data_IF_428045230589
#
_entry.id   IF_428045230589
#
_cell.length_a   1.000
_cell.length_b   1.000
_cell.length_c   1.000
_cell.angle_alpha   90.00
_cell.angle_beta   90.00
_cell.angle_gamma   90.00
#
_symmetry.space_group_name_H-M   'P 1'
#
loop_
_entity.id
_entity.type
_entity.pdbx_description
1 polymer ?
#
# COMPACT_ATOMS: atom_id res chain seq x y z
N UNK A 1 1.82 21.85 -15.08
CA UNK A 1 3.10 21.11 -15.69
C UNK A 1 3.87 20.99 -14.93
N UNK A 2 4.11 21.80 -13.35
CA UNK A 2 5.17 21.64 -12.58
C UNK A 2 5.07 20.43 -12.00
N UNK A 3 3.63 19.85 -11.34
CA UNK A 3 3.97 18.82 -10.71
C UNK A 3 3.64 17.53 -11.71
N UNK A 4 3.58 17.64 -12.94
CA UNK A 4 3.72 15.92 -13.60
C UNK A 4 5.28 16.00 -13.81
N UNK A 5 6.24 17.49 -14.04
CA UNK A 5 7.49 16.74 -14.03
C UNK A 5 8.17 16.08 -12.80
N UNK A 6 7.69 16.86 -11.26
CA UNK A 6 8.24 16.32 -10.43
C UNK A 6 7.53 14.87 -10.40
N UNK A 7 6.18 14.51 -10.94
CA UNK A 7 5.86 13.11 -11.21
C UNK A 7 6.83 11.73 -11.92
N UNK A 8 7.06 12.61 -13.31
CA UNK A 8 7.67 12.05 -13.88
C UNK A 8 9.50 11.89 -13.26
N UNK A 9 9.84 12.66 -12.82
CA UNK A 9 11.20 12.75 -12.25
C UNK A 9 11.07 11.57 -11.18
N UNK A 10 10.39 11.60 -10.23
CA UNK A 10 9.85 10.14 -9.24
C UNK A 10 10.20 8.78 -10.04
N UNK A 11 9.39 8.80 -11.10
CA UNK A 11 9.14 7.53 -11.70
C UNK A 11 10.69 7.22 -12.09
N UNK A 12 11.26 8.16 -12.48
CA UNK A 12 12.70 8.11 -13.11
C UNK A 12 13.84 7.59 -12.05
N UNK A 13 13.38 8.38 -11.24
CA UNK A 13 14.52 7.60 -9.81
C UNK A 13 14.29 6.81 -9.36
N UNK A 14 12.93 6.23 -8.61
CA UNK A 14 12.38 4.61 -8.73
C UNK A 14 12.76 3.88 -9.59
N UNK A 15 13.07 4.27 -11.26
CA UNK A 15 13.27 3.18 -11.89
C UNK A 15 14.88 3.08 -11.95
N UNK A 16 15.68 4.36 -11.41
CA UNK A 16 17.30 4.03 -11.38
C UNK A 16 17.54 3.16 -9.96
N UNK A 17 17.00 3.19 -8.70
CA UNK A 17 17.15 3.18 -7.58
C UNK A 17 17.09 1.39 -8.08
N UNK A 18 15.64 0.55 -8.69
CA UNK A 18 15.02 -0.31 -8.51
C UNK A 18 16.88 -1.07 -9.58
N UNK A 19 17.17 -0.77 -10.98
CA UNK A 19 17.99 -0.87 -11.32
C UNK A 19 19.24 -1.00 -10.83
N UNK A 20 19.51 0.24 -10.40
CA UNK A 20 21.41 0.04 -10.34
C UNK A 20 21.38 -0.43 -8.44
N UNK A 21 20.66 -0.65 -7.67
CA UNK A 21 20.24 -2.02 -6.72
C UNK A 21 20.88 -3.24 -6.97
N UNK A 22 20.86 -2.98 -8.42
CA UNK A 22 20.82 -4.86 -8.94
C UNK A 22 22.35 -5.31 -9.57
N UNK A 23 22.85 -4.18 -10.14
CA UNK A 23 23.86 -3.72 -11.10
C UNK A 23 25.12 -4.40 -10.23
N UNK A 24 25.14 -3.61 -8.37
CA UNK A 24 25.92 -3.76 -8.09
C UNK A 24 26.36 -5.66 -7.36
N UNK A 25 24.96 -6.18 -6.82
CA UNK A 25 25.38 -8.03 -6.99
C UNK A 25 25.38 -8.67 -8.26
N UNK A 26 25.16 -8.56 -9.37
CA UNK A 26 25.54 -8.97 -10.53
C UNK A 26 26.15 -10.32 -11.08
N UNK A 27 26.85 -10.59 -10.43
CA UNK A 27 28.18 -11.38 -9.59
C UNK A 27 27.79 -12.46 -9.43
N UNK A 28 26.41 -12.81 -8.51
CA UNK A 28 25.98 -13.64 -7.76
C UNK A 28 24.43 -13.86 -8.70
N UNK A 29 24.42 -14.09 -9.66
CA UNK A 29 23.16 -14.89 -10.61
C UNK A 29 22.44 -15.84 -10.28
N UNK A 30 22.04 -16.10 -8.47
CA UNK A 30 21.40 -17.18 -8.07
C UNK A 30 20.35 -16.98 -8.27
N UNK A 31 18.92 -18.01 -7.69
CA UNK A 31 17.58 -17.71 -7.93
C UNK A 31 17.52 -17.14 -6.02
N UNK A 32 17.97 -17.58 -5.34
CA UNK A 32 18.02 -16.58 -3.68
C UNK A 32 18.15 -15.31 -3.73
N UNK A 33 19.30 -14.87 -4.96
CA UNK A 33 19.57 -13.26 -4.74
C UNK A 33 18.22 -12.13 -5.24
N UNK A 34 17.41 -13.29 -6.32
CA UNK A 34 16.75 -12.93 -7.15
C UNK A 34 15.37 -12.67 -6.22
N UNK A 35 15.17 -13.34 -5.79
CA UNK A 35 13.48 -14.29 -5.34
C UNK A 35 13.43 -13.80 -3.54
N UNK A 36 14.81 -13.41 -2.97
CA UNK A 36 14.81 -13.15 -1.54
C UNK A 36 16.04 -12.33 -1.07
N UNK A 37 17.06 -11.94 -1.77
CA UNK A 37 17.70 -10.53 -1.72
C UNK A 37 18.70 -10.95 -0.95
N UNK A 38 19.18 -12.58 -1.22
CA UNK A 38 20.38 -13.28 -0.31
C UNK A 38 20.04 -13.21 1.17
N UNK A 39 18.91 -12.65 1.88
CA UNK A 39 18.55 -12.69 2.73
C UNK A 39 19.36 -12.01 3.91
N UNK A 40 19.74 -10.69 2.64
CA UNK A 40 21.09 -9.39 3.29
C UNK A 40 20.84 -8.34 3.81
N UNK A 41 19.01 -8.26 3.79
CA UNK A 41 18.72 -6.88 4.48
C UNK A 41 18.87 -6.41 5.74
N UNK A 42 19.12 -4.92 5.55
CA UNK A 42 19.40 -4.70 6.90
C UNK A 42 18.33 -4.07 7.33
N UNK A 43 18.14 -3.53 8.67
CA UNK A 43 17.29 -4.09 9.77
C UNK A 43 16.02 -2.40 9.11
N UNK A 44 17.05 -1.13 8.74
CA UNK A 44 16.31 -0.36 8.33
C UNK A 44 15.12 -0.45 7.07
N UNK A 45 16.13 -1.41 6.13
CA UNK A 45 15.63 -1.25 4.61
C UNK A 45 14.44 -2.22 4.29
N UNK A 46 14.87 -3.17 5.94
CA UNK A 46 13.67 -4.49 6.06
C UNK A 46 12.28 -4.22 6.39
N UNK A 47 12.62 -2.95 7.35
CA UNK A 47 11.62 -2.55 8.27
C UNK A 47 10.83 -1.20 7.45
N UNK A 48 11.35 -0.35 6.40
CA UNK A 48 10.87 0.52 5.96
C UNK A 48 10.26 -0.06 4.32
N UNK A 49 11.08 -1.17 3.89
CA UNK A 49 10.07 -1.66 2.83
C UNK A 49 9.39 -2.87 3.23
N UNK A 50 8.78 -3.56 4.43
CA UNK A 50 8.10 -4.57 4.83
C UNK A 50 6.67 -3.89 4.98
N UNK A 51 7.27 -2.34 5.66
CA UNK A 51 5.83 -1.28 6.21
C UNK A 51 5.19 -0.80 4.67
N UNK A 52 6.24 -0.82 3.62
CA UNK A 52 5.71 -0.03 2.45
C UNK A 52 5.26 -0.97 1.86
N UNK A 53 5.58 -2.15 1.66
CA UNK A 53 4.71 -3.20 1.00
C UNK A 53 3.60 -3.32 1.47
N UNK A 54 3.09 -2.91 2.86
CA UNK A 54 1.55 -2.99 3.28
C UNK A 54 0.89 -1.77 3.13
N UNK A 55 1.54 -0.87 2.58
CA UNK A 55 0.73 0.36 2.34
C UNK A 55 0.13 0.34 1.14
N UNK A 56 -1.08 1.16 1.14
CA UNK A 56 -1.44 0.79 -0.10
C UNK A 56 -2.57 1.72 -0.45
N UNK A 57 -2.73 2.21 -1.80
CA UNK A 57 -3.39 3.09 -2.07
C UNK A 57 -4.64 4.03 -1.55
N UNK A 58 -5.37 2.51 -0.22
CA UNK A 58 -6.00 2.76 0.14
C UNK A 58 -5.79 3.66 1.63
N UNK A 59 -4.42 3.54 2.12
CA UNK A 59 -3.91 4.07 3.17
C UNK A 59 -4.04 5.45 2.99
N UNK A 60 -3.91 6.29 1.83
CA UNK A 60 -3.79 7.42 1.86
C UNK A 60 -5.38 7.66 1.41
N UNK A 61 -5.84 7.66 0.26
CA UNK A 61 -7.32 8.19 -0.90
C UNK A 61 -8.49 7.05 0.62
N UNK A 62 -8.28 6.17 0.34
CA UNK A 62 -9.74 5.33 0.95
C UNK A 62 -9.73 5.34 2.92
N UNK A 63 -8.23 5.88 3.23
CA UNK A 63 -8.56 5.83 4.74
C UNK A 63 -9.15 7.00 5.30
N UNK A 64 -8.46 8.59 4.30
CA UNK A 64 -9.13 9.81 4.26
C UNK A 64 -10.57 9.52 3.91
N UNK A 65 -10.76 9.27 2.95
CA UNK A 65 -11.98 9.15 2.12
C UNK A 65 -12.99 8.50 3.44
N UNK A 66 -12.69 7.96 4.12
CA UNK A 66 -13.18 6.54 5.04
C UNK A 66 -13.26 7.66 6.38
N UNK A 67 -12.35 8.52 6.70
CA UNK A 67 -12.25 9.45 7.94
C UNK A 67 -13.16 10.33 7.32
N UNK A 68 -13.52 11.07 5.85
CA UNK A 68 -14.86 12.08 5.63
C UNK A 68 -15.74 11.30 6.38
N UNK A 69 -16.35 9.90 5.55
CA UNK A 69 -17.48 9.75 5.77
C UNK A 69 -18.16 9.20 7.51
N UNK A 70 -17.01 8.37 8.14
CA UNK A 70 -16.87 7.65 9.52
C UNK A 70 -16.44 8.62 10.57
N UNK A 71 -15.84 9.62 10.08
CA UNK A 71 -14.76 10.65 11.16
C UNK A 71 -13.50 9.79 12.29
N UNK A 72 -13.46 10.51 12.73
CA UNK A 72 -12.51 10.17 13.59
C UNK A 72 -12.14 8.77 14.10
N UNK A 73 -13.41 8.42 14.41
CA UNK A 73 -13.53 6.57 14.50
C UNK A 73 -12.53 5.56 13.42
N UNK A 74 -12.40 6.20 11.88
CA UNK A 74 -11.46 5.43 11.56
C UNK A 74 -10.03 5.03 11.97
N UNK A 75 -9.58 6.01 12.63
CA UNK A 75 -8.42 5.86 13.81
C UNK A 75 -8.53 4.67 14.39
N UNK A 76 -9.29 4.78 15.18
CA UNK A 76 -9.61 4.02 16.46
C UNK A 76 -9.91 2.72 16.14
N UNK A 77 -10.73 2.05 14.95
CA UNK A 77 -10.94 1.02 14.32
C UNK A 77 -10.10 0.44 13.42
N UNK A 78 -9.47 1.28 12.68
CA UNK A 78 -8.51 0.30 11.36
C UNK A 78 -7.01 0.47 11.92
N UNK A 79 -6.69 2.16 12.13
CA UNK A 79 -5.36 2.23 12.48
C UNK A 79 -4.45 1.67 13.80
N UNK A 80 -5.35 1.55 15.13
CA UNK A 80 -5.15 1.43 16.21
C UNK A 80 -4.69 -0.25 16.01
N UNK A 81 -6.16 -1.18 14.94
CA UNK A 81 -6.01 -2.82 15.39
C UNK A 81 -4.48 -2.84 14.12
N UNK A 82 -4.16 -2.39 13.24
CA UNK A 82 -3.44 -2.70 12.18
C UNK A 82 -1.68 -2.01 12.99
N UNK A 83 -1.95 -1.19 14.18
CA UNK A 83 -1.00 -0.69 14.49
C UNK A 83 -0.14 -2.02 15.62
N UNK A 84 -1.23 -2.93 16.12
CA UNK A 84 -0.91 -3.68 17.19
C UNK A 84 -0.90 -4.82 16.43
N UNK A 85 -1.91 -5.06 15.90
CA UNK A 85 -2.25 -6.93 15.31
C UNK A 85 -1.04 -7.08 14.21
N UNK A 86 -1.05 -6.61 13.19
CA UNK A 86 -0.03 -6.43 12.51
C UNK A 86 1.69 -6.79 13.11
N UNK A 87 2.25 -5.53 13.52
CA UNK A 87 3.89 -6.83 14.01
C UNK A 87 3.50 -7.86 15.38
N UNK A 88 2.65 -8.12 15.60
CA UNK A 88 1.98 -8.94 16.80
C UNK A 88 2.18 -10.44 15.79
N UNK A 89 1.11 -10.23 14.32
CA UNK A 89 1.27 -11.37 13.64
C UNK A 89 2.70 -11.58 12.99
N UNK A 90 3.27 -10.48 12.46
CA UNK A 90 4.55 -10.99 11.87
C UNK A 90 6.02 -11.40 13.10
N UNK A 91 5.37 -10.99 14.35
CA UNK A 91 5.94 -11.75 14.95
C UNK A 91 5.90 -13.33 15.47
N UNK A 92 4.95 -13.72 15.38
CA UNK A 92 3.99 -14.55 16.06
C UNK A 92 4.46 -16.16 14.80
N UNK A 93 3.88 -15.15 13.74
CA UNK A 93 3.86 -16.70 12.23
C UNK A 93 5.08 -15.98 11.79
N UNK A 94 5.71 -14.80 11.61
CA UNK A 94 7.06 -14.89 10.69
C UNK A 94 8.20 -15.11 11.24
N UNK A 95 8.51 -15.49 12.62
CA UNK A 95 9.41 -15.48 13.01
C UNK A 95 9.83 -17.33 13.07
N UNK A 96 8.28 -17.86 12.79
CA UNK A 96 8.73 -19.29 12.62
C UNK A 96 8.51 -19.15 11.24
N UNK A 97 8.08 -18.80 10.17
CA UNK A 97 7.85 -18.76 8.65
C UNK A 97 9.51 -18.84 8.37
N UNK A 98 10.24 -17.40 8.92
CA UNK A 98 11.33 -17.07 8.83
C UNK A 98 12.70 -18.43 9.47
N UNK A 99 12.01 -19.53 10.39
CA UNK A 99 13.14 -19.90 10.97
C UNK A 99 13.11 -21.59 10.00
N UNK A 100 11.43 -21.68 10.10
CA UNK A 100 11.23 -22.93 8.84
C UNK A 100 12.07 -22.62 7.47
N UNK A 101 12.17 -21.35 6.94
CA UNK A 101 12.74 -21.17 5.63
C UNK A 101 14.43 -21.26 5.68
N UNK A 102 15.03 -21.02 6.95
CA UNK A 102 16.62 -21.01 6.94
C UNK A 102 16.61 -22.06 7.51
N UNK A 103 15.88 -23.34 7.72
CA UNK A 103 16.02 -24.68 8.13
C UNK A 103 16.14 -25.38 7.54
N UNK A 104 15.26 -25.51 6.35
CA UNK A 104 14.60 -26.31 5.23
C UNK A 104 14.95 -25.64 3.54
N UNK A 105 15.45 -23.88 3.73
CA UNK A 105 15.60 -23.39 2.49
C UNK A 105 14.31 -22.91 1.67
N UNK A 106 12.85 -23.06 2.50
CA UNK A 106 11.83 -22.27 1.53
C UNK A 106 12.07 -21.07 1.39
N UNK A 107 11.77 -20.51 -0.08
CA UNK A 107 11.60 -19.19 -0.88
C UNK A 107 10.26 -18.86 -1.03
N UNK A 108 9.03 -20.06 -1.00
CA UNK A 108 7.60 -19.59 -0.75
C UNK A 108 6.76 -20.03 0.37
N UNK A 109 5.80 -19.92 0.77
CA UNK A 109 4.99 -20.15 1.62
C UNK A 109 4.17 -21.47 1.30
N UNK A 110 4.02 -21.67 0.05
CA UNK A 110 3.69 -22.89 -0.78
C UNK A 110 4.13 -23.86 -0.41
N UNK A 111 5.72 -23.87 -0.34
CA UNK A 111 6.44 -25.04 -0.38
C UNK A 111 6.56 -25.32 0.88
N UNK A 112 6.49 -24.38 1.93
CA UNK A 112 6.34 -25.49 3.33
C UNK A 112 4.62 -26.14 3.71
N UNK A 113 3.57 -25.35 3.26
CA UNK A 113 2.60 -26.11 2.94
C UNK A 113 2.72 -27.62 2.40
N UNK A 114 3.51 -27.68 1.31
CA UNK A 114 3.09 -28.95 0.31
C UNK A 114 3.99 -29.90 0.84
N UNK A 115 5.42 -29.61 1.34
CA UNK A 115 6.15 -30.10 2.77
C UNK A 115 5.08 -30.66 3.81
N UNK A 116 4.58 -29.63 4.80
CA UNK A 116 4.03 -30.71 5.99
C UNK A 116 2.98 -31.06 5.43
N UNK A 117 2.46 -31.46 4.15
CA UNK A 117 0.88 -31.99 3.84
C UNK A 117 1.66 -33.17 3.21
N UNK A 118 2.66 -33.26 2.44
CA UNK A 118 3.06 -34.20 1.49
C UNK A 118 2.54 -34.76 0.24
N UNK A 119 2.13 -33.62 0.03
CA UNK A 119 0.95 -33.71 -1.29
C UNK A 119 1.05 -32.42 -1.96
N UNK A 120 1.18 -32.93 -3.44
CA UNK A 120 2.33 -31.83 -4.65
C UNK A 120 0.96 -30.55 -4.85
N UNK A 121 -0.08 -31.55 -4.86
CA UNK A 121 -1.67 -30.69 -5.78
C UNK A 121 -2.13 -29.61 -4.89
N UNK A 122 -1.75 -30.00 -3.87
CA UNK A 122 -2.43 -28.84 -2.26
C UNK A 122 -2.17 -27.78 -2.97
N UNK A 123 -0.43 -27.66 -3.23
CA UNK A 123 0.88 -26.70 -2.96
C UNK A 123 0.82 -25.81 -4.19
N UNK A 124 -0.60 -26.77 -5.36
CA UNK A 124 -0.83 -26.17 -7.09
C UNK A 124 -1.87 -25.51 -6.25
N UNK A 125 -2.63 -25.92 -5.84
CA UNK A 125 -4.32 -25.51 -5.43
C UNK A 125 -4.58 -24.11 -4.66
N UNK A 126 -3.18 -23.94 -3.80
CA UNK A 126 -2.96 -22.40 -2.76
C UNK A 126 -2.50 -21.89 -3.42
N UNK A 127 -1.43 -21.99 -4.34
CA UNK A 127 -1.42 -20.92 -5.74
C UNK A 127 -1.93 -20.46 -6.55
N UNK A 128 -2.77 -21.23 -6.87
CA UNK A 128 -4.03 -20.70 -8.21
C UNK A 128 -4.95 -19.96 -6.84
N UNK A 129 -5.53 -20.04 -5.89
CA UNK A 129 -5.79 -19.71 -4.94
C UNK A 129 -5.15 -18.08 -4.67
N UNK A 130 -3.55 -18.17 -4.53
CA UNK A 130 -3.14 -16.74 -3.89
C UNK A 130 -3.27 -15.87 -5.45
N UNK A 131 -3.02 -16.58 -6.69
CA UNK A 131 -2.36 -15.72 -7.46
C UNK A 131 -3.99 -15.31 -7.92
N UNK A 132 -5.27 -16.01 -7.90
CA UNK A 132 -6.26 -15.47 -8.33
C UNK A 132 -6.77 -13.93 -7.19
N UNK A 133 -6.73 -14.43 -6.03
CA UNK A 133 -6.54 -13.19 -4.87
C UNK A 133 -5.51 -11.89 -5.47
N UNK A 134 -4.79 -11.98 -5.82
CA UNK A 134 -3.92 -11.18 -6.01
C UNK A 134 -3.31 -10.21 -7.12
N UNK A 135 -4.45 -11.33 -8.58
CA UNK A 135 -4.99 -10.27 -9.51
C UNK A 135 -5.26 -9.44 -9.09
N UNK A 136 -6.49 -9.21 -8.77
CA UNK A 136 -7.48 -7.91 -8.02
C UNK A 136 -6.98 -7.39 -7.27
N UNK A 137 -5.98 -7.42 -6.33
CA UNK A 137 -5.06 -6.36 -5.29
C UNK A 137 -4.04 -5.22 -6.67
N UNK A 138 -3.58 -5.99 -7.40
CA UNK A 138 -2.69 -5.49 -8.18
C UNK A 138 -3.20 -4.49 -9.03
N UNK A 139 -4.47 -4.98 -9.67
CA UNK A 139 -5.21 -4.07 -10.46
C UNK A 139 -5.54 -3.01 -10.22
N UNK A 140 -5.89 -3.05 -8.54
CA UNK A 140 -6.37 -1.58 -7.59
C UNK A 140 -5.26 -0.69 -7.40
N UNK A 141 -4.19 -1.32 -7.39
CA UNK A 141 -2.61 -0.85 -7.36
C UNK A 141 -2.71 0.21 -8.94
N UNK A 142 -2.18 -0.34 -10.04
CA UNK A 142 -1.98 -0.10 -10.58
C UNK A 142 -3.64 1.53 -11.49
N UNK A 143 -5.00 1.05 -10.99
CA UNK A 143 -6.04 1.95 -11.56
C UNK A 143 -5.78 3.06 -10.74
N UNK A 144 -5.16 2.79 -9.30
CA UNK A 144 -4.98 4.34 -8.31
C UNK A 144 -3.64 4.99 -8.61
N UNK A 145 -2.90 4.51 -9.78
CA UNK A 145 -1.68 5.40 -10.22
C UNK A 145 -2.55 5.55 -11.40
N UNK A 146 -2.91 4.94 -12.16
CA UNK A 146 -3.44 6.11 -13.40
C UNK A 146 -4.66 7.13 -12.81
N UNK A 147 -5.72 6.95 -12.00
CA UNK A 147 -5.90 8.17 -11.24
C UNK A 147 -5.49 9.30 -10.66
N UNK A 148 -4.47 8.93 -10.14
CA UNK A 148 -3.46 10.28 -9.68
C UNK A 148 -2.57 10.48 -10.83
N UNK A 149 -2.04 9.62 -11.94
CA UNK A 149 -1.86 10.27 -12.94
C UNK A 149 -2.57 11.40 -14.30
N UNK A 150 -3.74 11.22 -13.66
CA UNK A 150 -4.62 11.46 -14.97
C UNK A 150 -4.74 12.75 -14.28
N UNK A 151 -5.31 12.56 -12.75
CA UNK A 151 -5.66 14.37 -11.84
C UNK A 151 -4.62 15.04 -11.89
N UNK A 152 -3.28 14.55 -11.62
CA UNK A 152 -1.95 15.54 -11.68
C UNK A 152 -1.83 16.38 -13.14
N UNK A 153 -1.82 15.60 -14.16
CA UNK A 153 -1.59 15.94 -15.01
C UNK A 153 -3.21 16.79 -15.82
N UNK A 154 -3.88 16.99 -15.17
CA UNK A 154 -5.05 18.23 -15.47
C UNK A 154 -6.07 17.14 -16.30
N UNK A 155 -5.88 16.41 -16.73
CA UNK A 155 -6.68 15.24 -17.85
C UNK A 155 -5.46 15.36 -18.83
N UNK A 156 -4.07 15.65 -18.98
CA UNK A 156 -3.33 15.92 -20.19
C UNK A 156 -2.98 14.19 -20.56
N UNK A 157 -2.68 13.49 -19.52
CA UNK A 157 -2.39 12.32 -19.55
C UNK A 157 -3.83 11.27 -19.58
N UNK A 158 -4.48 10.55 -20.52
CA UNK A 158 -5.79 9.78 -20.24
C UNK A 158 -5.50 8.72 -19.24
N UNK A 159 -6.56 8.39 -18.72
CA UNK A 159 -6.36 7.51 -17.46
C UNK A 159 -5.52 5.92 -17.86
N UNK A 160 -5.85 5.81 -18.90
CA UNK A 160 -5.76 4.01 -19.57
C UNK A 160 -4.00 4.41 -19.64
N UNK A 161 -3.37 5.68 -20.17
CA UNK A 161 -1.81 5.92 -20.60
C UNK A 161 -1.34 5.95 -19.21
N UNK A 162 -1.83 6.71 -18.10
CA UNK A 162 -1.58 6.89 -16.58
C UNK A 162 -1.28 5.37 -16.31
N UNK A 163 -2.23 4.54 -16.19
CA UNK A 163 -1.94 3.50 -15.72
C UNK A 163 -0.78 2.45 -16.72
N UNK A 164 -1.29 2.29 -17.59
CA UNK A 164 -0.34 2.03 -18.55
C UNK A 164 1.41 2.42 -18.28
N UNK A 165 2.05 3.69 -18.10
CA UNK A 165 3.29 4.03 -17.43
C UNK A 165 3.52 3.28 -16.22
N UNK A 166 2.93 3.36 -15.14
CA UNK A 166 2.84 2.85 -13.63
C UNK A 166 3.22 1.40 -13.97
N UNK A 167 2.64 0.50 -14.45
CA UNK A 167 2.28 -0.81 -15.02
C UNK A 167 3.69 -1.12 -15.37
N UNK A 168 4.09 -0.30 -16.57
CA UNK A 168 5.38 -0.26 -16.91
C UNK A 168 6.62 0.01 -16.06
N UNK A 169 6.83 0.94 -15.67
CA UNK A 169 7.73 1.17 -14.78
C UNK A 169 7.86 0.20 -13.51
N UNK A 170 6.57 -0.02 -13.18
CA UNK A 170 6.83 -1.19 -12.05
C UNK A 170 7.73 -2.51 -12.67
N UNK A 171 7.01 -3.36 -13.68
CA UNK A 171 7.10 -4.43 -14.12
C UNK A 171 8.81 -3.81 -14.36
N UNK A 172 9.64 -3.13 -14.67
CA UNK A 172 10.67 -2.60 -15.46
C UNK A 172 11.46 -2.85 -14.59
N UNK A 173 11.35 -2.30 -13.65
CA UNK A 173 11.96 -2.49 -11.65
C UNK A 173 12.20 -3.90 -11.09
N UNK A 174 11.01 -4.16 -11.35
CA UNK A 174 10.94 -5.88 -10.82
C UNK A 174 11.43 -6.61 -11.32
N UNK A 175 11.62 -6.46 -13.13
CA UNK A 175 12.11 -7.50 -13.65
C UNK A 175 13.63 -7.45 -13.52
N UNK A 176 14.45 -6.31 -13.93
CA UNK A 176 15.72 -6.34 -13.32
C UNK A 176 16.20 -5.94 -12.02
N UNK A 177 15.37 -5.54 -11.07
CA UNK A 177 16.29 -5.58 -9.70
C UNK A 177 15.71 -6.51 -9.11
N UNK A 178 14.70 -7.73 -8.93
CA UNK A 178 14.30 -8.52 -7.96
C UNK A 178 14.32 -8.10 -6.66
N UNK A 179 14.09 -9.11 -5.66
CA UNK A 179 13.85 -8.60 -4.08
C UNK A 179 14.12 -7.39 -4.02
N UNK A 180 15.59 -7.56 -3.94
CA UNK A 180 16.95 -6.18 -3.63
C UNK A 180 16.57 -5.31 -4.07
N UNK A 181 15.53 -5.16 -5.46
CA UNK A 181 15.43 -3.36 -6.00
C UNK A 181 14.36 -3.10 -5.68
N UNK A 182 13.35 -4.04 -5.40
CA UNK A 182 11.89 -3.79 -5.17
C UNK A 182 11.97 -3.51 -3.48
N UNK A 183 13.02 -4.01 -2.70
CA UNK A 183 13.20 -3.32 -1.34
C UNK A 183 13.66 -2.26 -1.12
N UNK A 184 14.54 -1.58 -2.22
CA UNK A 184 15.29 -0.49 -1.60
C UNK A 184 13.99 0.32 -2.54
N UNK A 185 13.85 0.43 -3.30
CA UNK A 185 12.06 1.36 -4.14
C UNK A 185 11.50 1.73 -2.98
N UNK A 186 11.00 0.66 -2.23
CA UNK A 186 9.95 0.23 -1.24
C UNK A 186 10.11 1.05 -0.01
N UNK A 187 11.69 1.57 0.42
CA UNK A 187 12.15 1.63 1.94
C UNK A 187 12.52 3.52 1.12
N UNK A 188 12.79 3.95 -0.25
CA UNK A 188 12.17 4.91 -0.50
C UNK A 188 11.08 5.42 -0.58
N UNK A 189 10.16 4.98 -1.31
CA UNK A 189 8.73 5.37 -1.11
C UNK A 189 8.29 5.23 -0.07
N UNK A 190 8.35 4.57 0.94
CA UNK A 190 8.31 4.79 2.49
C UNK A 190 8.51 6.35 3.56
N UNK A 191 9.78 6.44 2.83
CA UNK A 191 10.40 7.61 3.12
C UNK A 191 9.61 8.94 2.84
N UNK A 192 9.76 8.77 1.50
CA UNK A 192 8.96 9.70 0.39
C UNK A 192 7.56 10.04 1.52
N UNK A 193 6.56 9.38 1.64
CA UNK A 193 5.44 8.84 1.99
C UNK A 193 5.30 9.21 3.48
N UNK A 194 6.03 9.00 4.32
CA UNK A 194 6.06 9.52 5.65
C UNK A 194 6.49 11.20 5.77
N UNK A 195 7.46 11.54 5.13
CA UNK A 195 7.67 12.96 4.78
C UNK A 195 6.37 13.84 4.27
N UNK A 196 5.62 13.39 3.42
CA UNK A 196 4.69 14.06 2.58
C UNK A 196 3.31 14.15 3.89
N UNK A 197 3.02 13.03 4.47
CA UNK A 197 2.03 12.93 5.85
C UNK A 197 1.95 13.71 7.02
N UNK A 198 3.43 14.25 6.97
CA UNK A 198 4.00 15.45 7.96
C UNK A 198 4.40 16.65 7.08
N UNK A 199 4.68 17.08 6.40
CA UNK A 199 4.06 17.82 5.74
C UNK A 199 2.27 18.41 5.26
N UNK A 200 1.52 17.48 4.79
CA UNK A 200 0.28 18.13 4.65
C UNK A 200 -0.38 18.06 5.91
N UNK A 201 0.14 17.64 7.13
CA UNK A 201 -0.55 18.23 8.45
C UNK A 201 -0.15 19.41 8.84
N UNK A 202 1.51 19.72 8.60
CA UNK A 202 1.92 21.15 9.00
C UNK A 202 0.67 21.92 8.19
N UNK A 203 0.96 22.22 7.10
CA UNK A 203 0.25 22.86 6.21
C UNK A 203 -1.11 23.30 6.53
N UNK A 204 -2.24 22.38 6.18
CA UNK A 204 -2.78 21.92 6.08
C UNK A 204 -3.82 22.76 7.73
N UNK A 205 -2.85 21.74 8.45
CA UNK A 205 -3.47 21.55 10.38
C UNK A 205 -3.38 23.29 10.53
N UNK A 206 -2.33 23.90 9.63
CA UNK A 206 -2.24 25.64 10.02
C UNK A 206 -3.21 26.60 9.72
N UNK A 207 -3.45 26.04 8.72
CA UNK A 207 -4.81 26.81 7.45
C UNK A 207 -6.03 26.44 7.99
N UNK A 208 -6.31 25.15 9.07
CA UNK A 208 -7.77 24.53 9.83
C UNK A 208 -7.49 25.33 11.08
N UNK A 209 -6.82 25.97 11.78
CA UNK A 209 -6.76 26.29 12.84
C UNK A 209 -6.40 25.67 13.86
N UNK A 210 -5.20 24.67 13.39
CA UNK A 210 -4.67 23.57 14.52
C UNK A 210 -5.83 22.32 14.46
N UNK A 211 -5.50 21.45 15.07
CA UNK A 211 -6.14 20.15 15.16
C UNK A 211 -7.30 20.34 15.93
N UNK A 212 -7.04 21.38 17.35
CA UNK A 212 -8.33 21.60 18.47
C UNK A 212 -9.18 22.33 17.10
N UNK A 213 -9.01 23.62 16.66
CA UNK A 213 -10.00 24.73 15.90
C UNK A 213 -10.71 23.32 14.68
N UNK A 214 -9.86 22.64 14.58
CA UNK A 214 -10.39 21.86 13.27
C UNK A 214 -11.71 20.77 13.99
N UNK A 215 -11.39 20.08 15.21
CA UNK A 215 -12.28 19.82 15.97
C UNK A 215 -13.48 20.49 16.88
N UNK A 216 -13.11 21.49 17.25
CA UNK A 216 -14.23 22.43 17.70
C UNK A 216 -15.03 22.98 16.55
N UNK A 217 -14.85 23.49 15.11
CA UNK A 217 -15.65 23.29 14.24
C UNK A 217 -16.77 22.47 13.60
N UNK A 218 -16.10 21.01 14.00
CA UNK A 218 -16.92 19.79 13.49
C UNK A 218 -17.88 19.56 14.73
N UNK A 219 -17.45 19.95 15.77
CA UNK A 219 -18.05 19.80 17.21
C UNK A 219 -19.42 20.69 17.19
N UNK A 220 -19.15 21.83 16.87
CA UNK A 220 -20.07 22.77 16.79
C UNK A 220 -21.23 22.69 15.81
N UNK A 221 -21.13 21.67 14.62
CA UNK A 221 -21.82 21.32 13.47
C UNK A 221 -22.53 19.99 13.80
N UNK A 222 -24.02 20.33 12.51
CA UNK A 222 -24.40 19.11 12.63
C UNK A 222 -24.13 17.63 12.34
N UNK A 223 -22.57 17.74 12.27
CA UNK A 223 -21.57 16.35 11.69
C UNK A 223 -20.91 16.11 13.19
N UNK A 224 -21.28 16.64 14.57
CA UNK A 224 -20.31 16.26 15.84
C UNK A 224 -20.45 14.84 15.85
N UNK A 225 -21.65 14.20 15.23
CA UNK A 225 -21.02 12.69 15.20
C UNK A 225 -19.68 11.67 14.35
N UNK A 226 -19.28 12.38 13.27
CA UNK A 226 -18.11 12.06 13.19
C UNK A 226 -16.84 11.67 14.51
N UNK A 227 -17.09 12.69 15.56
CA UNK A 227 -16.12 12.91 16.87
C UNK A 227 -16.49 11.44 17.52
N UNK A 228 -17.76 11.03 17.41
CA UNK A 228 -18.38 9.93 18.22
C UNK A 228 -18.24 8.84 18.25
N UNK A 229 -18.42 7.57 18.50
CA UNK A 229 -18.90 6.30 17.87
C UNK A 229 -20.10 5.78 18.00
N UNK A 230 -21.40 7.04 18.24
CA UNK A 230 -22.53 6.33 18.50
C UNK A 230 -23.26 5.46 17.32
N UNK A 231 -22.77 5.99 16.22
CA UNK A 231 -23.58 5.63 14.75
C UNK A 231 -23.01 3.50 14.44
N UNK A 232 -21.77 3.55 15.16
CA UNK A 232 -21.20 2.50 14.97
C UNK A 232 -21.54 1.07 16.43
N UNK A 233 -21.62 -0.25 15.20
CA UNK A 233 -22.53 -0.96 16.03
C UNK A 233 -20.91 -1.70 17.04
N UNK A 234 -20.67 -2.34 18.31
CA UNK A 234 -19.86 -2.90 18.48
C UNK A 234 -19.43 -4.15 17.75
N UNK A 235 -20.00 -4.74 17.22
CA UNK A 235 -19.78 -6.02 16.46
C UNK A 235 -19.19 -5.67 14.96
N UNK A 236 -19.36 -4.64 14.98
CA UNK A 236 -19.06 -3.61 13.23
C UNK A 236 -17.19 -3.65 13.64
N UNK A 237 -16.99 -2.90 14.61
CA UNK A 237 -15.58 -2.38 15.27
C UNK A 237 -14.84 -3.43 15.71
N UNK A 238 -15.31 -4.80 16.06
CA UNK A 238 -14.67 -5.95 16.64
C UNK A 238 -14.56 -6.50 15.09
N UNK A 239 -15.44 -6.66 13.72
CA UNK A 239 -14.66 -7.00 12.59
C UNK A 239 -13.73 -6.83 12.07
N UNK A 240 -13.49 -5.29 12.35
CA UNK A 240 -12.24 -4.63 11.93
C UNK A 240 -11.07 -5.04 12.55
N UNK A 241 -10.74 -5.23 13.57
CA UNK A 241 -9.84 -5.77 14.44
C UNK A 241 -9.72 -6.94 13.77
N UNK A 242 -10.15 -8.24 13.09
CA UNK A 242 -9.86 -8.87 12.80
C UNK A 242 -9.03 -9.28 11.22
N UNK A 243 -9.35 -8.00 10.75
CA UNK A 243 -8.40 -7.83 9.14
C UNK A 243 -7.26 -7.42 9.16
N UNK A 244 -6.49 -7.07 9.94
CA UNK A 244 -4.82 -7.02 10.06
C UNK A 244 -4.38 -8.27 10.43
N UNK A 245 -4.73 -9.31 10.83
CA UNK A 245 -5.02 -10.65 11.02
C UNK A 245 -4.34 -11.51 9.70
N UNK A 246 -5.17 -10.73 8.69
CA UNK A 246 -5.15 -11.49 7.18
C UNK A 246 -3.63 -11.09 6.55
N UNK A 247 -2.95 -9.76 7.21
CA UNK A 247 -1.86 -9.69 6.63
C UNK A 247 -0.59 -10.68 6.61
N UNK A 248 -0.59 -11.52 7.48
CA UNK A 248 0.78 -12.83 7.40
C UNK A 248 0.61 -13.45 5.98
N UNK A 249 -1.23 -13.78 5.96
CA UNK A 249 -2.06 -14.61 4.85
C UNK A 249 -1.39 -14.29 3.63
N UNK A 250 -1.15 -13.39 3.27
CA UNK A 250 -0.39 -12.95 1.84
C UNK A 250 0.63 -13.40 1.68
N UNK A 251 0.83 -13.96 0.21
CA UNK A 251 2.22 -13.99 0.11
C UNK A 251 3.77 -13.56 -0.04
N UNK A 252 3.26 -11.88 -0.36
CA UNK A 252 4.17 -10.86 -0.53
C UNK A 252 5.04 -10.41 0.81
N UNK A 253 3.79 -10.61 2.03
CA UNK A 253 4.50 -10.58 3.39
C UNK A 253 5.45 -11.92 3.81
N UNK A 254 4.76 -12.77 3.78
CA UNK A 254 5.15 -14.04 4.29
C UNK A 254 6.53 -14.39 3.26
N UNK A 255 6.50 -14.07 1.74
CA UNK A 255 8.02 -13.83 1.00
C UNK A 255 8.89 -12.75 2.26
N UNK A 256 8.40 -11.93 2.01
CA UNK A 256 9.11 -10.77 2.81
C UNK A 256 9.81 -10.92 3.82
N UNK A 257 9.17 -11.82 5.01
CA UNK A 257 9.90 -12.30 6.35
C UNK A 257 10.75 -13.74 5.77
N UNK A 258 11.15 -13.99 4.82
CA UNK A 258 11.78 -14.57 4.98
C UNK A 258 13.10 -14.34 4.26
N UNK A 259 12.77 -13.09 3.83
CA UNK A 259 13.98 -12.05 3.30
C UNK A 259 15.27 -11.10 4.39
N UNK A 260 14.27 -11.60 6.27
CA UNK A 260 15.24 -11.02 6.81
C UNK A 260 17.05 -11.75 7.62
N UNK A 261 17.13 -11.34 7.96
CA UNK A 261 18.92 -11.54 8.01
C UNK A 261 19.19 -12.00 9.46
N UNK A 262 18.70 -11.24 10.60
CA UNK A 262 18.12 -11.79 11.66
C UNK A 262 16.76 -11.88 12.38
N UNK A 263 16.50 -12.51 13.57
CA UNK A 263 15.86 -12.63 14.19
C UNK A 263 15.44 -11.01 14.90
N UNK A 264 16.88 -10.26 15.10
CA UNK A 264 16.46 -9.21 16.23
C UNK A 264 15.81 -8.36 15.39
N UNK A 265 15.79 -8.73 13.82
CA UNK A 265 14.81 -7.25 12.39
C UNK A 265 13.38 -7.67 13.09
N UNK A 266 13.08 -8.43 13.47
CA UNK A 266 11.74 -8.48 13.67
C UNK A 266 11.16 -7.65 15.24
N UNK A 267 11.89 -7.97 15.82
CA UNK A 267 12.04 -7.45 17.45
C UNK A 267 11.96 -5.93 16.97
N UNK A 268 13.08 -5.10 16.55
CA UNK A 268 12.45 -3.58 16.03
C UNK A 268 11.42 -3.29 15.26
N UNK A 269 11.02 -4.32 14.54
CA UNK A 269 9.92 -4.16 13.13
C UNK A 269 8.59 -3.84 14.52
N UNK A 270 8.72 -4.62 15.55
CA UNK A 270 7.48 -4.50 16.16
C UNK A 270 6.98 -2.84 17.35
N UNK A 271 8.82 -2.91 17.42
CA UNK A 271 8.26 -1.34 18.39
C UNK A 271 8.32 -0.32 17.12
N UNK A 272 8.58 -0.27 16.36
CA UNK A 272 8.67 1.10 15.19
C UNK A 272 7.54 1.23 14.26
N UNK A 273 7.39 -0.14 14.19
CA UNK A 273 5.94 -0.07 12.96
C UNK A 273 4.94 0.69 13.54
N UNK A 274 4.56 0.42 14.70
CA UNK A 274 2.86 1.16 15.49
C UNK A 274 3.28 2.44 15.25
N UNK A 275 4.59 3.20 15.33
CA UNK A 275 5.08 4.43 15.01
C UNK A 275 4.96 4.92 13.48
N UNK A 276 5.25 3.87 12.52
CA UNK A 276 4.97 4.89 11.02
C UNK A 276 3.66 4.11 10.90
N UNK A 277 2.62 3.61 11.27
CA UNK A 277 1.30 3.77 11.22
C UNK A 277 0.64 4.90 11.81
N UNK A 278 0.92 5.50 13.23
CA UNK A 278 0.86 6.18 13.38
C UNK A 278 1.00 7.63 12.74
N UNK A 279 2.21 7.79 12.12
CA UNK A 279 3.08 8.91 11.78
C UNK A 279 2.14 8.92 9.97
N UNK A 280 1.25 7.83 9.84
CA UNK A 280 0.58 8.12 8.10
C UNK A 280 -0.81 8.32 9.02
N UNK A 281 -1.34 7.29 9.15
CA UNK A 281 -2.90 7.41 9.30
C UNK A 281 -3.36 8.55 10.20
N UNK A 282 -2.56 9.08 11.23
CA UNK A 282 -2.71 10.42 12.26
C UNK A 282 -3.12 11.52 10.98
N UNK A 283 -2.09 12.03 10.14
CA UNK A 283 -2.52 12.61 9.02
C UNK A 283 -3.56 12.49 8.17
N UNK A 284 -3.31 11.43 7.58
CA UNK A 284 -4.91 10.72 6.44
C UNK A 284 -5.78 10.76 7.00
N UNK A 285 -6.30 10.22 8.40
CA UNK A 285 -7.70 10.54 9.26
C UNK A 285 -7.79 11.81 9.80
N UNK A 286 -6.64 12.50 10.08
CA UNK A 286 -6.95 14.13 10.05
C UNK A 286 -7.39 15.14 9.06
N UNK A 287 -6.57 14.74 8.10
CA UNK A 287 -7.24 15.61 6.78
C UNK A 287 -8.46 14.94 6.63
N UNK A 288 -8.83 13.97 6.24
CA UNK A 288 -10.00 13.60 5.82
C UNK A 288 -11.45 13.73 6.80
N UNK A 289 -11.09 13.41 8.11
CA UNK A 289 -12.36 14.38 9.24
C UNK A 289 -12.19 15.83 8.98
N UNK A 290 -11.17 16.85 9.01
CA UNK A 290 -11.19 18.12 9.00
C UNK A 290 -11.32 18.60 7.86
N UNK A 291 -11.46 18.25 6.70
CA UNK A 291 -12.32 18.56 5.40
C UNK A 291 -13.93 19.00 5.69
N UNK A 292 -14.51 18.11 6.42
CA UNK A 292 -15.63 17.96 6.70
C UNK A 292 -15.90 19.57 7.09
N UNK A 293 -15.24 20.40 7.58
CA UNK A 293 -15.20 21.62 8.24
C UNK A 293 -14.53 22.57 7.48
N UNK A 294 -14.31 22.53 6.28
CA UNK A 294 -13.44 23.38 5.57
C UNK A 294 -14.63 23.39 4.02
N UNK A 295 -15.68 24.04 4.00
CA UNK A 295 -16.84 24.56 3.00
C UNK A 295 -16.60 25.82 2.48
N UNK A 296 -15.36 26.45 2.63
CA UNK A 296 -14.50 27.31 1.69
C UNK A 296 -14.08 26.60 0.42
N UNK A 297 -14.13 25.27 0.24
CA UNK A 297 -13.16 24.68 -0.90
C UNK A 297 -14.62 24.49 -1.41
N UNK A 298 -15.28 24.79 -2.67
CA UNK A 298 -16.42 24.38 -3.55
C UNK A 298 -16.53 23.07 -3.82
N UNK A 299 -15.41 21.99 -4.45
CA UNK A 299 -15.58 20.57 -4.10
C UNK A 299 -15.94 19.82 -3.15
N UNK A 300 -15.61 20.75 -2.08
CA UNK A 300 -15.63 19.64 -0.79
C UNK A 300 -17.33 20.06 -0.49
N UNK A 301 -17.79 21.28 -0.35
CA UNK A 301 -19.06 22.16 0.01
C UNK A 301 -20.21 21.18 -1.24
N UNK A 302 -20.11 20.86 -2.34
CA UNK A 302 -20.69 20.10 -3.18
C UNK A 302 -20.88 18.58 -3.07
N UNK A 303 -19.85 17.80 -1.73
CA UNK A 303 -19.68 16.55 -1.59
C UNK A 303 -20.24 16.79 -0.22
N UNK A 304 -20.58 17.63 0.64
CA UNK A 304 -20.95 17.60 1.80
C UNK A 304 -22.69 18.08 1.45
N UNK A 305 -22.75 18.71 0.24
CA UNK A 305 -24.02 18.88 -0.08
C UNK A 305 -25.22 17.89 -0.72
N UNK A 306 -24.32 16.76 -1.56
CA UNK A 306 -24.29 15.35 -1.96
C UNK A 306 -24.80 14.49 -0.81
N UNK A 307 -24.10 14.31 -0.07
CA UNK A 307 -24.02 13.52 1.26
C UNK A 307 -25.71 14.43 2.21
N UNK A 308 -26.05 15.41 2.18
CA UNK A 308 -27.17 15.98 2.65
C UNK A 308 -28.30 15.48 1.83
N UNK A 309 -28.07 15.79 0.60
CA UNK A 309 -29.22 15.79 -0.35
C UNK A 309 -29.63 13.34 -0.12
N UNK A 310 -28.43 12.65 -0.14
CA UNK A 310 -28.67 11.04 0.12
C UNK A 310 -29.52 11.09 1.61
N UNK A 311 -29.33 11.95 2.62
CA UNK A 311 -29.87 11.70 3.83
C UNK A 311 -31.59 12.11 3.70
N UNK A 312 -31.68 12.73 2.84
CA UNK A 312 -33.29 13.12 2.73
C UNK A 312 -34.14 12.72 2.27
N UNK A 313 -35.11 11.85 2.41
CA UNK A 313 -36.13 10.77 2.45
C UNK A 313 -36.38 11.36 0.83
N UNK A 314 -35.99 12.40 0.69
CA UNK A 314 -37.20 12.96 -0.94
C UNK A 314 -36.17 12.91 -2.13
N UNK A 315 -34.74 11.82 -1.85
CA UNK A 315 -33.87 11.90 -2.65
C UNK A 315 -34.80 11.02 -3.82
N UNK A 316 -34.91 11.04 -4.91
CA UNK A 316 -35.57 10.64 -6.48
C UNK A 316 -34.63 9.05 -6.61
N UNK A 317 -34.79 8.03 -6.26
CA UNK A 317 -34.05 6.56 -6.13
C UNK A 317 -33.29 6.69 -7.91
N UNK A 318 -33.18 7.89 -9.21
CA UNK A 318 -32.69 7.86 -10.09
C UNK A 318 -31.67 8.60 -9.64
N UNK A 319 -31.32 9.30 -8.83
CA UNK A 319 -30.39 10.35 -8.64
C UNK A 319 -29.41 9.52 -7.58
N UNK A 320 -29.92 8.60 -6.68
CA UNK A 320 -28.85 7.79 -5.72
C UNK A 320 -27.69 7.55 -6.31
N UNK A 321 -27.38 7.05 -7.91
CA UNK A 321 -25.91 6.54 -7.82
C UNK A 321 -25.25 7.64 -8.39
N UNK A 322 -25.88 8.63 -8.75
CA UNK A 322 -24.79 9.94 -8.95
C UNK A 322 -24.61 11.10 -7.58
N UNK A 323 -25.72 10.89 -6.82
CA UNK A 323 -24.96 11.67 -5.62
C UNK A 323 -24.27 10.88 -4.64
N UNK A 324 -24.26 9.53 -4.90
CA UNK A 324 -23.02 8.48 -4.13
C UNK A 324 -21.70 8.45 -4.75
N UNK A 325 -21.44 8.62 -6.14
CA UNK A 325 -20.56 9.17 -6.81
C UNK A 325 -19.58 10.57 -6.14
N UNK A 326 -20.87 11.02 -6.25
CA UNK A 326 -20.33 12.53 -5.76
C UNK A 326 -19.74 13.14 -4.72
N UNK A 327 -20.78 12.28 -3.15
CA UNK A 327 -20.22 12.06 -2.06
C UNK A 327 -19.41 11.36 -1.71
N UNK A 328 -18.55 10.44 -2.76
CA UNK A 328 -16.91 9.94 -2.44
C UNK A 328 -15.97 10.98 -1.96
N UNK A 329 -15.41 10.43 -0.79
CA UNK A 329 -14.21 10.79 -0.07
C UNK A 329 -12.73 10.62 -0.37
N UNK A 330 -12.64 9.45 -1.38
CA UNK A 330 -11.31 9.02 -1.53
C UNK A 330 -10.62 10.22 -2.31
N UNK A 331 -10.96 11.12 -2.91
CA UNK A 331 -10.35 12.15 -3.61
C UNK A 331 -10.13 13.26 -2.52
N UNK A 332 -10.77 13.85 -1.62
CA UNK A 332 -10.90 14.61 -0.54
C UNK A 332 -10.00 15.04 -0.19
N UNK A 333 -8.78 14.30 -0.12
CA UNK A 333 -7.02 14.99 0.64
C UNK A 333 -6.79 15.78 -1.04
N UNK A 334 -6.97 14.72 -1.84
CA UNK A 334 -6.50 15.58 -3.47
C UNK A 334 -6.55 17.26 -3.61
N UNK A 335 -8.28 16.92 -3.49
CA UNK A 335 -9.04 18.39 -3.59
C UNK A 335 -8.58 19.46 -2.29
N UNK A 336 -8.27 19.15 -1.10
CA UNK A 336 -7.98 19.71 -0.08
C UNK A 336 -6.33 20.30 -0.58
N UNK A 337 -5.81 19.49 -1.22
CA UNK A 337 -4.08 19.41 -1.37
C UNK A 337 -4.12 20.57 -2.83
N UNK A 338 -5.12 20.67 -3.44
CA UNK A 338 -5.10 21.11 -4.87
C UNK A 338 -5.63 22.72 -4.24
N UNK A 339 -6.23 22.75 -3.48
CA UNK A 339 -6.90 24.34 -3.53
C UNK A 339 -5.75 25.07 -2.46
N UNK A 340 -5.23 24.08 -1.03
CA UNK A 340 -4.35 25.01 -0.31
C UNK A 340 -2.85 24.86 -0.47
N UNK A 341 -2.63 24.23 -1.46
CA UNK A 341 -0.92 23.35 -1.40
C UNK A 341 -0.39 24.63 -2.61
N UNK A 342 0.71 25.27 -2.66
CA UNK A 342 2.05 25.08 -3.45
C UNK A 342 2.21 24.21 -4.71
N UNK A 343 2.28 24.09 -6.13
CA UNK A 343 2.39 23.43 -6.96
C UNK A 343 3.50 22.89 -6.61
N UNK A 344 4.49 22.42 -6.40
CA UNK A 344 5.78 21.80 -5.72
C UNK A 344 5.10 20.52 -4.07
N UNK A 345 4.43 21.43 -3.31
CA UNK A 345 3.59 20.22 -3.09
C UNK A 345 2.51 19.45 -2.85
N UNK A 346 1.84 19.75 -4.44
CA UNK A 346 1.12 19.18 -5.13
C UNK A 346 1.73 17.82 -5.85
N UNK A 347 2.60 18.24 -6.43
CA UNK A 347 4.21 17.46 -7.62
C UNK A 347 4.44 16.13 -6.04
N UNK A 348 4.61 16.47 -4.72
CA UNK A 348 5.15 15.86 -3.64
C UNK A 348 4.24 14.73 -3.36
N UNK A 349 2.62 15.24 -3.25
CA UNK A 349 1.84 14.32 -2.67
C UNK A 349 1.27 13.34 -4.24
N UNK A 350 1.59 14.30 -5.07
CA UNK A 350 1.53 13.20 -6.37
C UNK A 350 2.60 11.94 -6.17
N UNK A 351 3.50 12.52 -6.28
CA UNK A 351 4.62 11.11 -6.00
C UNK A 351 4.26 9.88 -4.45
N UNK A 352 3.72 10.92 -3.57
CA UNK A 352 3.80 9.84 -2.34
C UNK A 352 2.16 9.25 -2.30
N UNK A 353 1.42 9.47 -3.09
CA UNK A 353 0.25 8.90 -3.88
C UNK A 353 0.55 7.39 -4.61
N UNK A 354 1.64 8.10 -5.42
CA UNK A 354 2.52 6.96 -7.01
C UNK A 354 3.28 5.86 -5.55
N UNK A 355 3.99 6.01 -4.78
CA UNK A 355 4.82 5.28 -4.30
C UNK A 355 3.37 4.86 -2.98
N UNK A 356 2.74 4.80 -2.71
CA UNK A 356 1.80 3.98 -1.94
C UNK A 356 0.84 3.11 -3.12
N UNK A 357 0.48 3.78 -4.14
CA UNK A 357 -0.02 2.64 -4.99
C UNK A 357 1.31 1.38 -5.49
N UNK A 358 2.36 2.12 -6.14
CA UNK A 358 3.23 1.35 -6.76
C UNK A 358 3.94 0.00 -5.62
N UNK A 359 3.64 0.15 -4.57
CA UNK A 359 4.02 -0.66 -3.78
C UNK A 359 3.06 -2.36 -3.95
N UNK A 360 2.34 -2.59 -4.77
CA UNK A 360 2.21 -3.41 -5.65
C UNK A 360 3.27 -4.23 -6.46
N UNK A 361 4.37 -3.55 -6.47
CA UNK A 361 5.44 -4.27 -6.63
C UNK A 361 5.79 -5.37 -6.07
N UNK A 362 5.70 -5.09 -4.67
CA UNK A 362 5.50 -6.43 -3.87
C UNK A 362 4.97 -8.20 -4.22
N UNK A 363 3.94 -7.71 -4.72
CA UNK A 363 2.54 -8.30 -5.32
C UNK A 363 3.34 -9.31 -6.47
N UNK A 364 3.81 -8.57 -7.55
CA UNK A 364 3.89 -8.89 -9.02
C UNK A 364 5.28 -9.72 -8.41
N UNK A 365 6.20 -9.43 -7.81
CA UNK A 365 7.21 -10.41 -7.34
C UNK A 365 6.60 -11.50 -6.69
N UNK A 366 6.34 -11.44 -5.88
CA UNK A 366 5.39 -12.74 -4.52
C UNK A 366 4.96 -13.73 -6.06
N UNK A 367 4.17 -12.65 -6.42
CA UNK A 367 3.63 -14.02 -7.61
C UNK A 367 4.43 -14.63 -8.87
N UNK A 368 5.48 -13.92 -9.04
CA UNK A 368 6.31 -14.82 -10.01
C UNK A 368 7.43 -15.69 -9.27
N UNK A 369 7.63 -15.18 -8.08
CA UNK A 369 7.97 -16.17 -6.76
C UNK A 369 7.67 -17.42 -6.62
N UNK A 370 6.57 -17.63 -6.70
CA UNK A 370 5.43 -18.43 -6.42
C UNK A 370 5.30 -19.79 -7.76
N UNK A 371 5.05 -18.80 -8.89
CA UNK A 371 4.82 -19.63 -9.87
C UNK A 371 6.25 -20.36 -10.43
N UNK A 372 7.39 -19.15 -10.14
CA UNK A 372 9.15 -19.74 -10.71
C UNK A 372 9.41 -21.06 -9.68
N UNK A 373 9.06 -20.63 -8.50
CA UNK A 373 9.05 -22.32 -7.61
C UNK A 373 8.22 -23.12 -7.07
N UNK A 374 7.06 -23.08 -7.34
CA UNK A 374 6.26 -23.92 -7.04
C UNK A 374 5.52 -24.52 -7.92
N UNK A 375 5.01 -23.94 -9.17
CA UNK A 375 5.27 -24.31 -10.89
C UNK A 375 6.40 -25.10 -11.35
N UNK A 376 7.12 -23.78 -12.07
CA UNK A 376 8.20 -24.18 -12.85
C UNK A 376 9.60 -25.39 -12.31
N UNK A 377 9.63 -24.73 -11.07
CA UNK A 377 11.28 -25.77 -10.69
C UNK A 377 9.97 -27.01 -9.89
N UNK A 378 9.01 -26.91 -9.55
CA UNK A 378 8.74 -28.39 -9.05
C UNK A 378 8.22 -29.24 -10.33
N UNK A 379 7.41 -29.00 -10.43
CA UNK A 379 7.46 -29.75 -12.09
C UNK A 379 8.75 -30.23 -13.23
N UNK A 380 9.68 -30.08 -12.64
CA UNK A 380 11.10 -30.18 -13.34
C UNK A 380 11.69 -28.86 -13.94
N UNK A 381 11.40 -27.92 -13.94
CA UNK A 381 11.53 -26.77 -14.85
C UNK A 381 13.18 -26.46 -14.43
N UNK A 382 13.75 -26.48 -12.87
CA UNK A 382 15.00 -26.35 -12.26
C UNK A 382 16.05 -27.50 -12.69
N UNK A 383 15.53 -28.40 -12.71
CA UNK A 383 16.21 -29.83 -13.29
C UNK A 383 16.81 -29.86 -14.44
N UNK A 384 16.00 -29.52 -15.14
CA UNK A 384 15.76 -29.70 -17.30
C UNK A 384 16.41 -28.41 -17.53
N UNK A 385 16.45 -27.08 -16.76
CA UNK A 385 17.45 -25.66 -17.71
C UNK A 385 17.79 -25.67 -16.65
N UNK A 386 18.15 -25.76 -15.66
CA UNK A 386 18.98 -24.71 -14.36
C UNK A 386 18.47 -23.82 -13.70
N UNK A 387 19.34 -23.15 -12.70
CA UNK A 387 19.05 -21.79 -12.53
C UNK A 387 18.37 -20.22 -12.96
N UNK A 388 19.71 -20.57 -14.09
CA UNK A 388 19.17 -19.44 -15.13
C UNK A 388 18.16 -19.29 -15.91
N UNK A 389 17.77 -20.13 -16.29
CA UNK A 389 16.28 -20.24 -16.91
C UNK A 389 15.13 -19.82 -15.99
N UNK A 390 15.66 -20.41 -14.56
CA UNK A 390 14.48 -20.33 -13.53
C UNK A 390 14.31 -18.66 -13.16
N UNK A 391 15.75 -17.91 -13.44
CA UNK A 391 15.35 -17.04 -13.20
C UNK A 391 14.81 -15.71 -14.48
N UNK A 392 15.04 -16.34 -15.65
CA UNK A 392 14.77 -16.16 -16.51
C UNK A 392 12.76 -15.94 -16.75
N UNK A 393 12.57 -17.42 -16.38
CA UNK A 393 11.32 -17.27 -16.45
C UNK A 393 10.78 -16.62 -15.53
N UNK A 394 10.92 -17.01 -14.16
CA UNK A 394 10.16 -15.89 -13.36
C UNK A 394 10.32 -14.28 -14.21
N UNK A 395 11.42 -13.88 -14.67
CA UNK A 395 11.16 -12.63 -15.26
C UNK A 395 10.01 -12.34 -16.02
N UNK A 396 9.68 -13.47 -17.15
CA UNK A 396 8.76 -13.83 -18.33
C UNK A 396 7.64 -13.29 -17.42
N UNK A 397 7.49 -14.14 -16.57
CA UNK A 397 6.07 -13.75 -15.98
C UNK A 397 5.71 -12.55 -14.75
N UNK A 398 6.82 -11.45 -15.28
CA UNK A 398 6.56 -10.41 -14.39
C UNK A 398 6.43 -8.95 -15.95
#
# INVERSE_FOLDING_TARGET
MTAAVIVFAYLAVVLYIGIFAFRKYERKASAEEFFVAGRSLGPAVFLLSLFGTNMTAFTILGSAGHAFGNGILTFGLMASASALIIPLCLFLFGTRIWSLGRRFGFITPVQMFRDRWECGHIGTFIFALQAALLVPYIIIGVMGGGTTISAISGGAVPYWAGGAIVALVVMSYVFLGGMRGTAFVNAFQTVLFLSFGLAAVIFIGYRSGGFGGAMERIAASSDAWLLSRERVSPWYFFAYTLIPLSTIAFPHISIFCLTAKRMTEFKRTIILYPLCILAIWLPCVFLGVAANGMRDVPAIDAKLQARAALASPATPPADVPALRAQARGDDVVIVLLEHYSPLWLAGLLGAGIMAAVMASDSQILAMSTMFTEDVFAYYGGKKRFGERTQVATGRAFV
#
